data_IF_719304815022
#
_entry.id   IF_719304815022
#
_cell.length_a   1.000
_cell.length_b   1.000
_cell.length_c   1.000
_cell.angle_alpha   90.00
_cell.angle_beta   90.00
_cell.angle_gamma   90.00
#
_symmetry.space_group_name_H-M   'P 1'
#
loop_
_entity.id
_entity.type
_entity.pdbx_description
1 polymer ?
#
# COMPACT_ATOMS: atom_id res chain seq x y z
N UNK A 1 11.91 -10.03 14.76
CA UNK A 1 10.82 -10.71 13.81
C UNK A 1 11.60 -11.24 12.91
N UNK A 2 10.84 -12.27 12.60
CA UNK A 2 11.20 -13.77 11.63
C UNK A 2 11.55 -13.24 10.56
N UNK A 3 12.71 -13.36 9.90
CA UNK A 3 12.96 -13.19 8.28
C UNK A 3 12.13 -13.76 7.16
N UNK A 4 11.62 -13.27 6.27
CA UNK A 4 10.99 -14.01 5.11
C UNK A 4 11.30 -15.30 4.89
N UNK A 5 10.52 -16.56 4.23
CA UNK A 5 10.80 -17.64 3.99
C UNK A 5 12.11 -17.36 2.90
N UNK A 6 10.95 -17.04 1.99
CA UNK A 6 12.45 -17.04 0.71
C UNK A 6 13.49 -16.49 0.50
N UNK A 7 13.60 -15.71 1.69
CA UNK A 7 15.07 -14.91 2.25
C UNK A 7 15.63 -15.60 2.94
N UNK A 8 15.58 -16.97 3.53
CA UNK A 8 16.16 -17.81 4.39
C UNK A 8 16.64 -19.11 3.14
N UNK A 9 15.59 -19.55 2.81
CA UNK A 9 15.63 -20.64 1.38
C UNK A 9 16.83 -20.16 0.54
N UNK A 10 17.17 -19.08 0.52
CA UNK A 10 17.78 -18.27 -0.88
C UNK A 10 19.35 -19.08 -0.81
N UNK A 11 19.85 -20.06 -1.74
CA UNK A 11 21.37 -20.73 -1.11
C UNK A 11 22.29 -19.78 -1.28
N UNK A 12 22.16 -18.72 -2.39
CA UNK A 12 23.73 -18.18 -2.86
C UNK A 12 22.96 -16.24 -2.07
N UNK A 13 22.20 -16.64 -1.33
CA UNK A 13 22.51 -15.09 -0.61
C UNK A 13 22.16 -13.71 -1.18
N UNK A 14 21.16 -14.35 -2.34
CA UNK A 14 20.93 -12.78 -3.56
C UNK A 14 20.16 -12.23 -2.63
N UNK A 15 18.86 -12.99 -2.12
CA UNK A 15 17.70 -12.26 -1.48
C UNK A 15 18.32 -11.62 0.08
N UNK A 16 17.80 -10.50 -0.09
CA UNK A 16 18.51 -9.58 1.77
C UNK A 16 17.13 -9.00 1.89
N UNK A 17 17.46 -8.99 3.70
CA UNK A 17 16.28 -8.26 4.42
C UNK A 17 16.91 -8.02 5.28
N UNK A 18 15.98 -6.32 5.70
CA UNK A 18 16.28 -5.44 7.02
C UNK A 18 15.87 -4.39 6.54
N UNK A 19 16.57 -3.23 6.63
CA UNK A 19 15.71 -1.85 7.20
C UNK A 19 16.60 -1.04 5.48
N UNK A 20 15.55 -0.38 5.02
CA UNK A 20 15.22 0.18 4.46
C UNK A 20 16.65 0.60 3.37
N UNK A 21 17.02 1.56 4.20
CA UNK A 21 18.36 2.43 3.89
C UNK A 21 19.67 1.62 3.83
N UNK A 22 19.71 1.05 4.48
CA UNK A 22 20.49 0.45 4.79
C UNK A 22 20.85 -0.63 3.41
N UNK A 23 19.67 -1.48 3.15
CA UNK A 23 19.34 -2.42 1.91
C UNK A 23 19.86 -1.43 0.78
N UNK A 24 19.58 0.03 0.29
CA UNK A 24 19.64 1.18 -0.70
C UNK A 24 21.27 1.20 -1.19
N UNK A 25 22.11 1.34 0.41
CA UNK A 25 23.47 1.55 0.20
C UNK A 25 24.10 0.43 -0.06
N UNK A 26 23.43 -0.44 0.15
CA UNK A 26 24.51 -1.62 -0.12
C UNK A 26 24.33 -2.02 -1.83
N UNK A 27 23.26 -1.86 -2.24
CA UNK A 27 22.14 -1.88 -3.40
C UNK A 27 23.06 -0.94 -4.48
N UNK A 28 23.61 0.46 -3.57
CA UNK A 28 24.41 1.16 -4.67
C UNK A 28 25.91 0.67 -4.56
N UNK A 29 26.27 0.83 -3.53
CA UNK A 29 27.64 -0.36 -3.87
C UNK A 29 27.79 -1.64 -4.65
N UNK A 30 26.94 -2.11 -5.10
CA UNK A 30 26.77 -3.49 -5.41
C UNK A 30 26.37 -3.21 -7.20
N UNK A 31 26.03 -1.86 -7.52
CA UNK A 31 25.31 -1.39 -8.91
C UNK A 31 27.01 -0.60 -8.88
N UNK A 32 27.63 -0.12 -8.58
CA UNK A 32 29.01 0.70 -8.82
C UNK A 32 30.31 -0.75 -8.98
N UNK A 33 29.59 -1.31 -8.19
CA UNK A 33 31.22 -2.63 -8.84
C UNK A 33 30.69 -3.73 -9.58
N UNK A 34 29.33 -3.73 -9.93
CA UNK A 34 28.69 -4.34 -11.26
C UNK A 34 29.04 -3.31 -12.55
N UNK A 35 28.91 -1.80 -12.39
CA UNK A 35 29.30 -0.57 -13.55
C UNK A 35 30.76 -1.25 -14.01
N UNK A 36 31.74 -1.10 -12.89
CA UNK A 36 33.33 -1.73 -13.13
C UNK A 36 33.39 -2.79 -13.59
N UNK A 37 32.76 -3.73 -13.04
CA UNK A 37 32.54 -5.52 -13.92
C UNK A 37 32.25 -5.46 -15.20
N UNK A 38 32.01 -4.18 -16.13
CA UNK A 38 31.34 -4.14 -17.91
C UNK A 38 29.83 -3.67 -17.69
N UNK A 39 29.26 -3.62 -16.61
CA UNK A 39 27.71 -3.82 -17.10
C UNK A 39 27.06 -2.23 -16.66
N UNK A 40 27.37 -1.83 -17.98
CA UNK A 40 27.70 -0.46 -17.81
C UNK A 40 26.46 0.36 -17.88
N UNK A 41 25.20 -0.79 -17.83
CA UNK A 41 23.49 -0.09 -17.88
C UNK A 41 22.95 -0.79 -16.18
N UNK A 42 23.71 -1.14 -15.68
CA UNK A 42 23.57 -1.49 -14.09
C UNK A 42 22.79 -0.36 -13.48
N UNK A 43 21.77 -0.76 -13.22
CA UNK A 43 20.61 -0.17 -12.05
C UNK A 43 20.02 -0.70 -10.77
N UNK A 44 18.93 0.09 -10.15
CA UNK A 44 18.38 0.12 -9.12
C UNK A 44 17.33 0.19 -9.31
N UNK A 45 16.27 -0.86 -9.61
CA UNK A 45 14.92 -0.77 -9.63
C UNK A 45 13.79 -0.95 -8.15
N UNK A 46 13.15 0.03 -7.69
CA UNK A 46 12.57 0.35 -6.65
C UNK A 46 12.65 0.95 -5.70
N UNK A 47 13.91 2.42 -5.88
CA UNK A 47 14.39 3.52 -5.18
C UNK A 47 13.61 4.24 -5.38
N UNK A 48 12.60 4.97 -6.21
CA UNK A 48 12.19 6.36 -6.69
C UNK A 48 10.36 6.09 -7.25
N UNK A 49 10.82 4.69 -7.68
CA UNK A 49 9.10 4.29 -7.62
C UNK A 49 8.46 3.98 -7.80
N UNK A 50 7.22 4.62 -7.62
CA UNK A 50 6.12 4.88 -6.89
C UNK A 50 6.16 5.44 -5.48
N UNK A 51 7.32 6.31 -5.37
CA UNK A 51 7.36 6.79 -4.27
C UNK A 51 8.29 6.01 -3.21
N UNK A 52 8.90 4.83 -3.92
CA UNK A 52 9.91 4.29 -3.07
C UNK A 52 9.23 2.69 -3.09
N UNK A 53 9.80 1.72 -3.49
CA UNK A 53 9.14 0.27 -3.31
C UNK A 53 9.73 0.09 -1.61
N UNK A 54 8.32 -1.40 -1.22
CA UNK A 54 9.15 -1.78 -0.30
C UNK A 54 10.13 -3.39 -0.84
N UNK A 55 10.49 -3.22 -1.94
CA UNK A 55 11.70 -4.07 -2.63
C UNK A 55 11.92 -3.67 -3.50
N UNK A 56 13.60 -3.83 -3.16
CA UNK A 56 14.67 -3.27 -4.18
C UNK A 56 14.92 -3.99 -5.07
N UNK A 57 15.18 -3.96 -6.54
CA UNK A 57 16.51 -5.05 -7.26
C UNK A 57 17.82 -4.09 -8.01
N UNK A 58 18.42 -5.18 -7.88
CA UNK A 58 19.40 -4.90 -9.06
C UNK A 58 19.32 -5.48 -10.15
N UNK A 59 19.66 -4.70 -11.19
CA UNK A 59 19.54 -5.17 -12.64
C UNK A 59 20.70 -4.70 -13.11
N UNK A 60 21.58 -5.89 -13.97
CA UNK A 60 22.70 -5.54 -15.25
C UNK A 60 22.29 -4.52 -16.32
N UNK A 61 21.16 -4.72 -16.51
CA UNK A 61 20.53 -3.83 -17.38
C UNK A 61 19.22 -3.24 -17.53
N UNK A 62 18.29 -2.40 -18.56
CA UNK A 62 17.44 -1.23 -18.25
C UNK A 62 16.26 -2.64 -17.70
N UNK A 63 15.40 -1.70 -17.05
CA UNK A 63 14.00 -2.20 -16.52
C UNK A 63 13.10 -2.72 -18.02
N UNK A 64 13.02 -2.55 -18.95
CA UNK A 64 12.33 -2.55 -20.14
C UNK A 64 13.03 -4.07 -20.65
N UNK A 65 14.23 -4.39 -20.44
CA UNK A 65 14.78 -5.60 -20.95
C UNK A 65 14.57 -7.10 -20.20
N UNK A 66 14.06 -6.77 -18.75
CA UNK A 66 13.23 -7.66 -17.71
C UNK A 66 12.06 -7.50 -17.69
N UNK A 67 11.21 -6.85 -18.67
CA UNK A 67 9.42 -6.92 -18.90
C UNK A 67 9.15 -6.10 -17.76
N UNK A 68 10.07 -5.03 -16.63
CA UNK A 68 9.84 -4.32 -16.12
C UNK A 68 9.22 -2.64 -16.79
N UNK A 69 8.13 -2.19 -16.27
CA UNK A 69 8.15 -0.70 -16.36
C UNK A 69 8.97 0.32 -15.83
N UNK A 70 9.52 1.37 -16.61
CA UNK A 70 10.57 2.01 -16.34
C UNK A 70 9.71 2.91 -15.64
N UNK A 71 8.76 3.68 -15.42
CA UNK A 71 8.34 4.49 -14.84
C UNK A 71 6.57 4.12 -14.49
N UNK A 72 6.34 3.05 -13.50
CA UNK A 72 5.13 2.52 -12.87
C UNK A 72 4.66 3.83 -12.44
N UNK A 73 3.44 4.25 -13.15
CA UNK A 73 1.95 5.42 -12.30
C UNK A 73 0.98 4.59 -11.86
N UNK A 74 0.11 5.05 -11.51
CA UNK A 74 -0.89 4.40 -11.22
C UNK A 74 -1.72 5.03 -12.26
N UNK A 75 -2.97 4.16 -12.70
CA UNK A 75 -3.56 3.99 -14.21
C UNK A 75 -4.57 5.67 -13.76
N UNK A 76 -4.80 6.32 -14.58
CA UNK A 76 -5.64 8.09 -14.58
C UNK A 76 -6.90 7.01 -14.37
N UNK A 77 -7.46 6.48 -14.52
CA UNK A 77 -8.72 5.96 -14.25
C UNK A 77 -9.01 5.26 -13.06
N UNK A 78 -8.07 4.43 -12.06
CA UNK A 78 -8.46 4.04 -11.02
C UNK A 78 -8.14 5.44 -10.04
N UNK A 79 -7.42 6.44 -10.31
CA UNK A 79 -7.35 7.43 -9.49
C UNK A 79 -8.27 7.92 -9.19
N UNK A 80 -8.96 8.28 -10.58
CA UNK A 80 -10.09 9.35 -10.66
C UNK A 80 -11.25 8.34 -10.12
N UNK A 81 -11.40 7.11 -9.56
CA UNK A 81 -12.19 5.80 -9.08
C UNK A 81 -12.21 6.11 -7.64
N UNK A 82 -10.75 6.12 -7.05
CA UNK A 82 -10.62 6.15 -5.94
C UNK A 82 -10.81 7.85 -5.37
N UNK A 83 -10.82 8.71 -6.11
CA UNK A 83 -11.29 10.02 -5.48
C UNK A 83 -12.68 10.52 -5.43
N UNK A 84 -13.00 9.75 -6.57
CA UNK A 84 -15.10 9.65 -6.35
C UNK A 84 -15.29 9.30 -5.42
N UNK A 85 -14.84 7.54 -5.02
CA UNK A 85 -15.39 6.41 -4.19
C UNK A 85 -15.15 7.10 -2.50
N UNK A 86 -13.94 7.56 -2.74
CA UNK A 86 -13.12 8.15 -1.21
C UNK A 86 -14.19 9.31 -0.41
N UNK A 87 -14.93 10.30 -0.73
CA UNK A 87 -15.61 11.03 -0.17
C UNK A 87 -17.20 10.50 -0.50
N UNK A 88 -17.64 9.77 -1.24
CA UNK A 88 -19.38 9.58 -1.26
C UNK A 88 -19.05 8.05 -0.55
N UNK A 89 -18.49 7.67 0.18
CA UNK A 89 -18.35 6.68 0.68
C UNK A 89 -18.67 7.03 2.34
N UNK A 90 -17.87 7.96 2.87
CA UNK A 90 -17.43 8.74 3.99
C UNK A 90 -19.17 9.41 3.92
N UNK A 91 -19.73 10.15 3.25
CA UNK A 91 -21.12 10.89 3.12
C UNK A 91 -22.01 9.74 3.67
N UNK A 92 -22.03 8.75 2.67
CA UNK A 92 -23.13 7.64 3.06
C UNK A 92 -22.71 7.19 4.17
N UNK A 93 -22.22 6.65 5.23
CA UNK A 93 -21.64 6.38 6.20
C UNK A 93 -22.45 7.24 7.14
N UNK A 94 -22.01 8.91 7.31
CA UNK A 94 -22.75 9.64 7.77
C UNK A 94 -24.37 9.77 7.74
N UNK A 95 -25.04 9.81 6.22
CA UNK A 95 -26.17 9.69 6.61
C UNK A 95 -27.28 8.92 7.09
N UNK A 96 -26.24 7.36 7.25
CA UNK A 96 -26.94 5.92 8.11
C UNK A 96 -26.93 6.21 8.99
N UNK A 97 -25.81 6.49 9.72
CA UNK A 97 -25.57 6.41 11.36
C UNK A 97 -26.57 7.53 11.98
N UNK A 98 -26.61 8.88 11.46
CA UNK A 98 -27.86 9.98 11.81
C UNK A 98 -28.99 9.36 11.67
N UNK A 99 -29.67 8.67 10.57
CA UNK A 99 -30.74 8.23 10.51
C UNK A 99 -31.20 7.26 11.31
N UNK A 100 -29.65 6.19 11.96
CA UNK A 100 -29.94 5.17 12.63
C UNK A 100 -30.27 5.93 14.25
N UNK A 101 -29.75 7.16 14.74
CA UNK A 101 -29.83 7.47 15.94
C UNK A 101 -30.92 8.26 15.95
N UNK A 102 -31.42 9.00 14.97
CA UNK A 102 -32.49 9.60 15.27
C UNK A 102 -33.71 8.43 15.28
N UNK A 103 -34.14 7.87 14.48
CA UNK A 103 -34.81 6.57 14.48
C UNK A 103 -35.22 5.81 15.65
N UNK A 104 -33.54 5.72 16.48
CA UNK A 104 -33.33 5.12 17.76
C UNK A 104 -34.06 5.96 18.71
N UNK A 105 -33.69 7.16 18.82
CA UNK A 105 -34.17 8.31 19.76
C UNK A 105 -35.81 8.41 19.88
N UNK A 106 -35.97 8.65 18.98
CA UNK A 106 -37.72 8.74 18.65
C UNK A 106 -38.78 7.03 19.33
N UNK A 107 -37.83 5.92 18.36
CA UNK A 107 -38.70 4.84 18.98
C UNK A 107 -38.92 4.65 20.30
N UNK A 108 -37.33 5.17 21.21
CA UNK A 108 -37.50 4.98 22.55
C UNK A 108 -38.18 5.88 23.37
N UNK A 109 -38.53 6.88 22.22
CA UNK A 109 -39.81 7.56 22.99
C UNK A 109 -41.19 7.64 23.44
N UNK A 110 -41.33 6.59 22.08
CA UNK A 110 -42.69 6.53 21.66
C UNK A 110 -42.71 4.84 22.84
N UNK A 111 -41.66 3.43 23.21
CA UNK A 111 -41.91 3.30 24.01
C UNK A 111 -41.91 3.48 25.46
N UNK A 112 -41.45 4.59 25.54
CA UNK A 112 -41.88 5.09 27.21
C UNK A 112 -43.09 5.61 28.00
N UNK A 113 -43.76 6.48 26.22
CA UNK A 113 -45.13 6.73 26.58
C UNK A 113 -46.15 5.57 27.07
N UNK A 114 -45.79 4.55 26.22
CA UNK A 114 -47.27 3.35 26.02
C UNK A 114 -46.86 2.56 27.11
N UNK A 115 -45.89 3.00 28.12
CA UNK A 115 -45.90 2.22 29.36
C UNK A 115 -46.63 3.15 30.37
N UNK A 116 -46.58 4.08 30.14
CA UNK A 116 -47.57 5.10 30.95
C UNK A 116 -48.91 4.88 31.44
N UNK A 117 -48.90 4.80 29.71
CA UNK A 117 -50.94 4.56 29.44
C UNK A 117 -51.35 3.57 29.94
N UNK A 118 -50.23 2.33 29.87
CA UNK A 118 -50.85 1.22 30.52
C UNK A 118 -51.25 0.94 32.29
N UNK A 119 -50.93 2.32 32.77
CA UNK A 119 -50.47 1.95 34.41
C UNK A 119 -51.77 2.87 34.74
N UNK A 120 -52.76 3.42 34.17
CA UNK A 120 -53.84 3.63 35.12
C UNK A 120 -55.10 2.47 35.26
#
# INVERSE_FOLDING_TARGET
GLRPACVTTCPNGALQYGERNALLQQAKERVQSLREQGFAQANIYGENEMHGLGRIYILTERPAAYGLPENPCYSASAWIWQLARRPLGKLASVGLFSGLVVGFLRWRGDRIQHKGDNTM
#
